data_IF_864086378399
#
_entry.id   IF_864086378399
#
_cell.length_a   1.000
_cell.length_b   1.000
_cell.length_c   1.000
_cell.angle_alpha   90.00
_cell.angle_beta   90.00
_cell.angle_gamma   90.00
#
_symmetry.space_group_name_H-M   'P 1'
#
loop_
_entity.id
_entity.type
_entity.pdbx_description
1 polymer ?
#
# COMPACT_ATOMS: atom_id res chain seq x y z
N UNK A 1 9.86 -30.51 -10.06
CA UNK A 1 10.09 -28.92 -10.76
C UNK A 1 10.11 -28.35 -9.89
N UNK A 2 11.17 -27.15 -9.53
CA UNK A 2 11.73 -26.80 -8.65
C UNK A 2 12.20 -25.53 -8.78
N UNK A 3 11.44 -24.51 -9.14
CA UNK A 3 12.02 -23.15 -9.64
C UNK A 3 10.74 -22.07 -8.39
N UNK A 4 10.62 -21.80 -7.48
CA UNK A 4 10.58 -20.76 -6.90
C UNK A 4 10.94 -20.17 -6.02
N UNK A 5 11.84 -19.17 -5.67
CA UNK A 5 12.37 -18.22 -5.17
C UNK A 5 13.99 -17.75 -5.26
N UNK A 6 14.56 -17.96 -6.53
CA UNK A 6 15.53 -17.34 -6.65
C UNK A 6 15.65 -16.96 -8.28
N UNK A 7 15.06 -15.51 -8.88
CA UNK A 7 15.55 -14.88 -9.72
C UNK A 7 17.39 -14.41 -9.06
N UNK A 8 18.23 -14.97 -9.82
CA UNK A 8 19.37 -14.46 -10.59
C UNK A 8 19.42 -13.40 -11.18
N UNK A 9 20.33 -11.95 -10.82
CA UNK A 9 20.55 -10.97 -11.02
C UNK A 9 21.20 -11.12 -12.31
N UNK A 10 20.98 -10.93 -13.56
CA UNK A 10 21.23 -11.14 -15.31
C UNK A 10 20.66 -10.01 -15.40
N UNK A 11 21.47 -9.03 -15.52
CA UNK A 11 21.79 -7.46 -16.73
C UNK A 11 20.49 -8.13 -17.89
N UNK A 12 20.01 -7.31 -18.32
CA UNK A 12 19.32 -7.21 -19.55
C UNK A 12 18.97 -5.49 -19.75
N UNK A 13 19.41 -5.11 -21.36
CA UNK A 13 19.49 -4.00 -21.64
C UNK A 13 18.23 -3.26 -21.94
N UNK A 14 18.45 -2.28 -21.27
CA UNK A 14 16.60 -1.39 -22.52
C UNK A 14 16.95 -1.36 -23.97
N UNK A 15 15.72 -1.78 -24.72
CA UNK A 15 15.91 -1.92 -26.03
C UNK A 15 14.74 -0.60 -25.90
N UNK A 16 14.87 0.72 -26.01
CA UNK A 16 14.18 2.27 -26.85
C UNK A 16 13.43 1.24 -27.87
N UNK A 17 12.08 1.24 -27.93
CA UNK A 17 11.09 1.47 -29.18
C UNK A 17 11.26 2.36 -30.17
N UNK A 18 11.74 2.49 -31.18
CA UNK A 18 11.53 3.88 -32.32
C UNK A 18 9.93 4.65 -32.44
N UNK A 19 10.73 5.65 -32.36
CA UNK A 19 8.41 6.29 -33.05
C UNK A 19 8.43 5.69 -34.26
N UNK A 20 7.50 5.90 -34.67
CA UNK A 20 6.83 6.01 -35.70
C UNK A 20 5.48 6.51 -35.79
N UNK A 21 5.14 7.71 -36.63
CA UNK A 21 4.44 8.62 -37.57
C UNK A 21 2.88 8.51 -36.99
N UNK A 22 2.83 10.06 -37.35
CA UNK A 22 1.63 10.66 -36.87
C UNK A 22 0.89 10.39 -38.21
N UNK A 23 -0.49 9.79 -38.24
CA UNK A 23 -1.54 9.70 -39.04
C UNK A 23 -2.97 10.72 -38.62
N UNK A 24 -3.44 11.18 -39.13
CA UNK A 24 -4.73 12.30 -39.20
C UNK A 24 -5.83 11.91 -39.74
N UNK A 25 -6.33 13.06 -38.48
CA UNK A 25 -7.82 12.85 -38.16
C UNK A 25 -8.78 12.51 -39.17
N UNK A 26 -9.56 11.59 -38.53
CA UNK A 26 -11.48 11.65 -39.06
C UNK A 26 -12.28 11.83 -38.17
N UNK A 27 -13.21 12.17 -38.44
CA UNK A 27 -14.58 12.54 -36.67
C UNK A 27 -14.88 10.86 -37.38
N UNK A 28 -15.69 10.46 -35.91
CA UNK A 28 -16.56 9.31 -36.26
C UNK A 28 -17.98 9.77 -35.47
N UNK A 29 -18.97 9.45 -36.64
CA UNK A 29 -20.16 9.79 -36.32
C UNK A 29 -20.49 8.66 -35.42
N UNK A 30 -21.82 9.89 -34.48
CA UNK A 30 -22.01 8.39 -33.54
C UNK A 30 -23.53 8.45 -34.02
N UNK A 31 -24.11 7.31 -34.22
CA UNK A 31 -25.57 6.60 -34.40
C UNK A 31 -26.70 6.65 -33.25
N UNK A 32 -27.65 7.41 -34.09
CA UNK A 32 -29.02 7.41 -32.30
C UNK A 32 -29.59 6.43 -31.95
N UNK A 33 -30.11 6.39 -30.90
CA UNK A 33 -30.53 5.39 -29.80
C UNK A 33 -31.77 4.35 -30.47
N UNK A 34 -31.68 3.28 -31.04
CA UNK A 34 -32.93 2.72 -30.80
C UNK A 34 -34.22 2.75 -29.79
N UNK A 35 -35.38 2.29 -30.18
CA UNK A 35 -36.46 2.80 -29.49
C UNK A 35 -37.26 1.18 -28.53
N UNK A 36 -37.41 1.79 -27.22
CA UNK A 36 -37.82 0.35 -26.68
C UNK A 36 -39.18 0.14 -27.22
N UNK A 37 -39.39 -1.24 -26.79
CA UNK A 37 -40.44 -1.78 -27.11
C UNK A 37 -41.63 -1.72 -25.95
N UNK A 38 -42.73 -1.58 -26.15
CA UNK A 38 -43.70 -1.27 -25.29
C UNK A 38 -44.21 -2.64 -24.68
N UNK A 39 -45.26 -2.34 -23.56
CA UNK A 39 -45.42 -3.76 -22.74
C UNK A 39 -46.73 -3.99 -23.26
N UNK A 40 -47.32 -5.24 -22.96
CA UNK A 40 -48.65 -5.56 -22.54
C UNK A 40 -48.65 -6.88 -22.07
N UNK A 41 -49.70 -7.35 -21.03
CA UNK A 41 -49.70 -7.72 -19.69
C UNK A 41 -50.26 -9.16 -20.42
N UNK A 42 -49.37 -10.21 -19.15
CA UNK A 42 -50.30 -12.06 -19.25
C UNK A 42 -50.59 -12.38 -17.36
N UNK A 43 -51.24 -13.03 -17.60
CA UNK A 43 -52.17 -13.25 -16.05
C UNK A 43 -51.38 -14.36 -15.63
N UNK A 44 -51.54 -14.79 -14.35
CA UNK A 44 -51.28 -16.02 -13.34
C UNK A 44 -51.23 -17.36 -13.82
N UNK A 45 -50.89 -18.21 -13.07
CA UNK A 45 -51.22 -19.57 -13.32
C UNK A 45 -50.50 -20.34 -11.96
N UNK A 46 -51.12 -20.76 -11.17
CA UNK A 46 -51.29 -21.90 -10.16
C UNK A 46 -50.60 -23.18 -9.76
N UNK A 47 -50.66 -23.82 -8.85
CA UNK A 47 -49.73 -24.38 -8.41
C UNK A 47 -49.65 -26.06 -8.49
N UNK A 48 -48.48 -26.66 -8.03
CA UNK A 48 -48.17 -28.26 -7.45
C UNK A 48 -49.22 -29.10 -8.42
N UNK A 49 -48.74 -30.58 -7.77
CA UNK A 49 -48.35 -31.14 -6.45
C UNK A 49 -47.23 -31.93 -6.33
N UNK A 50 -47.33 -32.38 -5.10
CA UNK A 50 -46.21 -33.32 -4.16
C UNK A 50 -46.14 -34.58 -4.46
N UNK A 51 -45.02 -35.29 -4.07
CA UNK A 51 -44.68 -36.96 -3.46
C UNK A 51 -44.69 -37.14 -4.46
N UNK A 52 -43.37 -38.48 -3.99
CA UNK A 52 -43.15 -39.98 -3.86
C UNK A 52 -41.80 -40.12 -3.07
N UNK A 53 -42.16 -40.64 -1.62
CA UNK A 53 -41.42 -41.73 -1.07
C UNK A 53 -41.40 -43.20 -1.64
N UNK A 54 -39.69 -43.13 -2.18
CA UNK A 54 -39.16 -44.97 -1.44
C UNK A 54 -38.15 -45.36 -0.86
N UNK A 55 -38.17 -45.99 -0.22
CA UNK A 55 -37.38 -46.43 0.68
C UNK A 55 -36.35 -47.47 -0.03
N UNK A 56 -34.85 -47.52 0.81
CA UNK A 56 -34.37 -48.38 1.63
C UNK A 56 -33.75 -49.77 0.53
N UNK A 57 -32.66 -50.13 -0.20
CA UNK A 57 -31.96 -51.24 0.10
C UNK A 57 -30.36 -51.13 0.06
N UNK A 58 -29.74 -52.38 0.83
CA UNK A 58 -28.84 -51.92 0.99
C UNK A 58 -27.46 -52.63 0.02
N UNK A 59 -26.32 -52.43 0.04
CA UNK A 59 -25.55 -52.78 -0.91
C UNK A 59 -24.05 -52.88 -0.14
N UNK A 60 -23.45 -53.75 0.26
CA UNK A 60 -21.88 -53.65 1.03
C UNK A 60 -21.02 -53.59 0.02
N UNK A 61 -19.91 -52.79 0.32
CA UNK A 61 -18.65 -52.87 0.24
C UNK A 61 -17.56 -52.43 -1.17
N UNK A 62 -16.91 -51.69 -1.34
CA UNK A 62 -15.43 -52.20 -1.50
C UNK A 62 -14.93 -50.33 -1.23
N UNK A 63 -13.94 -50.48 -0.07
CA UNK A 63 -13.30 -49.22 0.60
C UNK A 63 -12.08 -49.26 -0.56
N UNK A 64 -12.10 -48.38 -1.73
CA UNK A 64 -10.61 -48.19 -2.25
C UNK A 64 -9.96 -46.89 -1.54
N UNK A 65 -8.92 -46.93 -0.77
CA UNK A 65 -8.59 -46.36 0.20
C UNK A 65 -7.69 -45.38 -0.73
N UNK A 66 -7.90 -43.94 -1.25
CA UNK A 66 -6.96 -43.36 -2.03
C UNK A 66 -6.33 -43.08 -1.11
N UNK A 67 -4.91 -42.59 -1.80
CA UNK A 67 -3.68 -42.49 -1.17
C UNK A 67 -3.83 -40.94 -0.82
N UNK A 68 -3.96 -40.53 0.26
CA UNK A 68 -3.73 -39.29 0.81
C UNK A 68 -2.71 -38.12 0.49
N UNK A 69 -2.68 -38.30 -0.51
CA UNK A 69 -1.19 -37.25 -0.54
C UNK A 69 -1.16 -36.06 0.66
N UNK A 70 -0.20 -36.90 1.53
CA UNK A 70 0.45 -36.05 2.54
C UNK A 70 0.89 -34.91 2.15
N UNK A 71 0.62 -33.26 1.49
CA UNK A 71 0.86 -32.42 1.88
C UNK A 71 1.90 -32.11 3.35
N UNK A 72 3.25 -32.82 3.01
CA UNK A 72 4.75 -32.42 3.83
C UNK A 72 4.72 -30.64 3.56
N UNK A 73 4.13 -29.51 4.00
CA UNK A 73 4.49 -28.32 3.90
C UNK A 73 5.68 -27.89 4.39
N UNK A 74 6.80 -27.83 3.06
CA UNK A 74 8.52 -28.27 3.32
C UNK A 74 9.02 -26.98 3.84
N UNK A 75 8.77 -26.58 5.35
CA UNK A 75 9.06 -25.41 6.43
C UNK A 75 10.22 -24.93 5.84
N UNK A 76 11.49 -25.17 5.22
CA UNK A 76 12.42 -25.19 4.63
C UNK A 76 12.49 -24.26 3.33
N UNK A 77 11.46 -23.76 2.80
CA UNK A 77 11.89 -23.56 1.68
C UNK A 77 11.10 -22.07 1.88
N UNK A 78 10.56 -21.71 2.89
CA UNK A 78 9.48 -20.38 3.29
C UNK A 78 10.78 -19.25 3.39
N UNK A 79 11.00 -18.14 2.56
CA UNK A 79 11.80 -17.06 3.02
C UNK A 79 11.78 -16.68 4.44
N UNK A 80 13.18 -16.59 5.43
CA UNK A 80 13.34 -16.00 6.60
C UNK A 80 14.07 -14.69 6.84
N UNK A 81 13.20 -13.91 6.93
CA UNK A 81 13.46 -12.59 6.90
C UNK A 81 14.14 -12.34 8.26
N UNK A 82 15.46 -11.87 8.64
CA UNK A 82 15.99 -11.20 9.73
C UNK A 82 16.33 -9.83 9.92
N UNK A 83 16.14 -9.69 11.29
CA UNK A 83 16.51 -8.36 12.16
C UNK A 83 17.36 -7.82 11.45
N UNK A 84 18.15 -6.72 11.22
CA UNK A 84 19.45 -6.22 10.73
C UNK A 84 19.65 -5.17 11.73
N UNK A 85 18.54 -4.54 11.46
CA UNK A 85 18.69 -3.04 12.83
C UNK A 85 17.31 -3.36 12.97
N UNK A 86 17.59 -2.55 14.83
CA UNK A 86 16.36 -2.46 15.95
C UNK A 86 16.74 -1.16 16.60
N UNK A 87 15.53 -0.07 16.16
CA UNK A 87 16.07 0.61 16.90
C UNK A 87 15.00 1.59 17.73
N UNK A 88 14.65 1.50 18.79
CA UNK A 88 14.14 1.85 19.92
C UNK A 88 14.03 3.00 20.28
N UNK A 89 12.71 3.41 20.49
CA UNK A 89 12.00 4.70 21.02
C UNK A 89 11.42 4.70 21.99
N UNK A 90 11.46 5.84 23.12
CA UNK A 90 10.65 6.05 23.97
C UNK A 90 9.03 5.80 23.95
N UNK A 91 8.75 6.18 23.10
CA UNK A 91 7.36 6.18 22.43
C UNK A 91 6.80 5.38 21.12
N UNK A 92 5.55 4.73 20.84
CA UNK A 92 5.06 4.24 19.75
C UNK A 92 5.98 4.76 18.75
N UNK A 93 6.59 3.87 17.76
CA UNK A 93 7.02 4.41 15.92
C UNK A 93 5.34 4.18 14.95
N UNK A 94 5.55 5.27 14.30
CA UNK A 94 4.56 4.97 13.34
C UNK A 94 4.69 5.49 12.13
N UNK A 95 5.88 5.31 11.60
CA UNK A 95 5.84 6.56 10.20
C UNK A 95 7.32 6.21 10.03
N UNK A 96 7.26 5.23 8.59
CA UNK A 96 9.13 5.20 8.16
C UNK A 96 8.79 5.42 6.17
N UNK A 97 9.74 5.96 6.02
CA UNK A 97 10.12 5.73 4.75
C UNK A 97 11.75 5.65 4.06
N UNK A 98 11.79 5.04 3.11
CA UNK A 98 12.58 4.60 2.39
C UNK A 98 12.98 6.59 1.89
N UNK A 99 14.32 6.75 1.63
CA UNK A 99 14.86 7.66 1.11
C UNK A 99 15.10 7.20 -0.82
N UNK A 100 14.36 7.58 -1.96
CA UNK A 100 15.08 7.05 -3.32
C UNK A 100 16.09 6.77 -3.42
N UNK A 101 17.51 7.39 -3.13
CA UNK A 101 18.61 6.43 -3.31
C UNK A 101 19.20 5.50 -2.94
N UNK A 102 17.75 4.47 -1.48
CA UNK A 102 18.44 3.31 -0.64
C UNK A 102 19.15 3.30 0.56
N UNK A 103 19.75 4.56 0.85
CA UNK A 103 20.82 4.67 1.33
C UNK A 103 20.20 5.43 2.70
N UNK A 104 19.36 5.54 2.79
CA UNK A 104 18.55 6.39 4.22
C UNK A 104 17.68 5.90 3.99
N UNK A 105 16.78 6.13 5.64
CA UNK A 105 15.26 5.78 5.71
C UNK A 105 14.96 6.76 6.75
N UNK A 106 13.93 7.52 6.59
CA UNK A 106 13.22 8.07 8.11
C UNK A 106 12.51 7.30 8.93
N UNK A 107 12.08 8.12 10.10
CA UNK A 107 11.25 7.06 10.94
C UNK A 107 10.78 8.17 12.03
N UNK A 108 9.92 8.79 12.00
CA UNK A 108 8.67 9.02 12.96
C UNK A 108 7.64 8.55 14.18
N UNK A 109 7.74 9.32 15.20
CA UNK A 109 7.18 8.62 16.20
C UNK A 109 6.43 9.44 17.72
N UNK A 110 5.81 8.89 18.18
CA UNK A 110 4.50 9.89 19.13
C UNK A 110 5.86 10.30 20.30
N UNK A 111 6.97 9.94 20.16
CA UNK A 111 8.09 11.02 20.84
C UNK A 111 8.26 12.27 20.44
N UNK A 112 7.49 12.50 19.09
CA UNK A 112 7.41 13.64 18.56
C UNK A 112 9.08 13.82 17.97
N UNK A 113 9.79 12.79 17.59
CA UNK A 113 10.82 12.27 17.09
C UNK A 113 11.42 12.28 15.80
N UNK A 114 12.12 13.29 14.62
CA UNK A 114 12.25 12.80 13.53
C UNK A 114 13.86 11.84 13.66
N UNK A 115 13.99 11.21 12.75
CA UNK A 115 15.09 10.30 12.98
C UNK A 115 15.66 10.26 11.24
N UNK A 116 17.00 10.38 11.13
CA UNK A 116 17.45 9.75 9.82
C UNK A 116 18.02 8.46 9.80
N UNK A 117 18.50 7.59 9.23
CA UNK A 117 19.07 6.34 10.09
C UNK A 117 19.81 6.11 8.35
N UNK A 118 21.04 5.88 8.54
CA UNK A 118 21.53 5.01 7.70
C UNK A 118 21.34 3.73 7.18
N UNK A 119 21.10 3.27 6.03
CA UNK A 119 21.21 1.92 5.67
C UNK A 119 22.28 1.51 5.76
N UNK A 120 22.45 -0.39 6.39
CA UNK A 120 23.67 -1.03 6.38
C UNK A 120 23.99 -1.69 5.34
N UNK A 121 25.44 -2.19 5.36
CA UNK A 121 25.48 -3.18 4.18
C UNK A 121 24.87 -4.39 4.91
N UNK A 122 24.39 -5.31 3.82
CA UNK A 122 23.51 -6.26 3.98
C UNK A 122 24.25 -7.63 3.21
N UNK A 123 25.65 -7.33 2.61
CA UNK A 123 25.73 -8.43 1.81
C UNK A 123 26.50 -9.61 2.38
N UNK A 124 26.78 -9.52 3.57
CA UNK A 124 27.60 -10.22 4.68
C UNK A 124 26.46 -10.94 5.85
N UNK A 125 25.27 -11.02 5.34
CA UNK A 125 24.26 -10.74 6.51
C UNK A 125 23.89 -12.40 6.56
N UNK A 126 23.52 -13.17 7.56
CA UNK A 126 23.57 -14.42 8.07
C UNK A 126 22.18 -14.90 9.31
N UNK A 127 21.82 -16.26 8.89
CA UNK A 127 20.46 -16.63 9.78
C UNK A 127 21.74 -16.80 11.13
N UNK A 128 20.88 -15.71 12.18
CA UNK A 128 21.15 -15.72 13.75
C UNK A 128 22.05 -14.53 14.19
N UNK A 129 22.58 -13.51 12.90
CA UNK A 129 23.06 -12.69 13.27
C UNK A 129 22.32 -11.57 14.10
N UNK A 130 23.08 -11.05 15.00
CA UNK A 130 22.24 -10.49 16.10
C UNK A 130 22.12 -8.59 16.00
N UNK A 131 20.65 -8.11 15.61
CA UNK A 131 20.38 -7.23 15.43
C UNK A 131 21.08 -5.90 16.45
N UNK A 132 21.70 -5.12 15.36
CA UNK A 132 21.91 -4.09 16.31
C UNK A 132 20.94 -2.31 16.23
N UNK A 133 21.71 -1.27 16.56
CA UNK A 133 20.87 0.04 16.45
C UNK A 133 21.53 0.60 15.63
N UNK A 134 20.34 0.93 14.55
CA UNK A 134 20.58 1.54 13.20
C UNK A 134 22.12 2.82 13.33
N UNK A 135 22.59 3.18 12.45
CA UNK A 135 23.37 4.72 12.60
C UNK A 135 22.33 5.75 12.23
N UNK A 136 22.51 6.62 13.60
CA UNK A 136 21.54 7.33 13.26
C UNK A 136 22.05 8.85 12.70
N UNK A 137 21.89 8.93 11.64
CA UNK A 137 22.41 9.75 10.94
C UNK A 137 21.78 11.84 11.25
N UNK A 138 21.25 11.91 11.58
CA UNK A 138 20.27 12.62 11.85
C UNK A 138 19.03 12.63 13.03
N UNK A 139 19.18 13.45 13.84
CA UNK A 139 17.89 13.36 15.27
C UNK A 139 17.41 14.51 15.52
N UNK A 140 16.05 14.65 15.48
CA UNK A 140 15.75 15.50 16.01
C UNK A 140 14.19 15.86 16.57
N UNK A 141 14.45 16.54 18.06
CA UNK A 141 13.37 16.17 19.01
C UNK A 141 12.47 17.01 19.06
N UNK A 142 11.30 17.35 19.77
CA UNK A 142 10.57 17.66 19.48
C UNK A 142 10.02 18.67 17.78
N UNK A 143 10.26 17.87 16.96
CA UNK A 143 10.13 17.92 15.96
C UNK A 143 8.92 18.43 15.08
N UNK A 144 7.75 17.89 15.93
CA UNK A 144 6.25 18.45 15.84
C UNK A 144 5.90 18.98 17.42
N UNK A 145 5.15 19.84 17.41
CA UNK A 145 4.21 19.53 18.96
C UNK A 145 3.47 18.42 18.88
N UNK A 146 2.64 17.81 18.48
CA UNK A 146 2.47 16.43 18.20
C UNK A 146 3.28 15.11 18.16
N UNK A 147 2.69 14.25 17.73
CA UNK A 147 2.99 12.82 17.51
C UNK A 147 3.27 12.56 15.75
N UNK A 148 4.18 12.26 15.24
CA UNK A 148 4.62 12.31 13.84
C UNK A 148 3.42 11.08 13.60
N UNK A 149 2.88 11.23 12.56
CA UNK A 149 1.88 10.50 11.76
C UNK A 149 2.32 9.68 10.48
N UNK A 150 2.94 10.60 9.88
CA UNK A 150 3.27 10.05 8.39
C UNK A 150 4.63 10.80 7.71
N UNK A 151 5.02 10.00 7.13
CA UNK A 151 6.20 11.06 6.44
C UNK A 151 6.15 10.47 4.97
N UNK A 152 6.79 11.46 4.03
CA UNK A 152 7.46 10.83 2.68
C UNK A 152 8.33 11.40 2.40
N UNK A 153 9.01 10.81 1.36
CA UNK A 153 10.40 11.69 0.69
C UNK A 153 9.55 11.85 -0.70
N UNK A 154 10.07 13.03 -1.63
CA UNK A 154 9.82 12.85 -2.74
C UNK A 154 11.06 12.31 -3.71
N UNK A 155 10.63 11.98 -4.89
CA UNK A 155 11.06 11.24 -5.74
C UNK A 155 12.75 11.49 -6.02
N UNK A 156 12.68 12.75 -5.84
CA UNK A 156 14.42 13.46 -6.20
C UNK A 156 15.12 13.17 -4.62
N UNK A 157 14.57 12.93 -3.40
CA UNK A 157 15.35 12.69 -2.16
C UNK A 157 15.86 13.86 -1.80
N UNK A 158 15.17 14.83 -2.10
CA UNK A 158 15.91 16.66 -1.79
C UNK A 158 14.58 17.27 -0.70
N UNK A 159 13.81 16.68 -0.80
CA UNK A 159 12.48 17.12 0.07
C UNK A 159 11.98 15.73 0.87
N UNK A 160 11.63 16.18 2.06
CA UNK A 160 11.35 15.52 3.37
C UNK A 160 9.96 16.03 3.80
N UNK A 161 8.45 15.06 3.73
CA UNK A 161 7.62 15.65 4.14
C UNK A 161 7.16 14.94 5.72
N UNK A 162 6.62 15.64 6.86
CA UNK A 162 5.73 14.86 7.81
C UNK A 162 4.34 15.70 8.29
N UNK A 163 4.04 14.36 8.27
CA UNK A 163 2.23 14.77 9.31
C UNK A 163 2.08 14.41 10.33
N UNK A 164 1.46 15.70 10.87
CA UNK A 164 1.42 15.20 12.39
C UNK A 164 -0.36 15.14 13.13
N UNK A 165 -0.56 14.73 14.05
CA UNK A 165 -1.41 14.91 14.80
C UNK A 165 -1.95 16.63 15.52
N UNK A 166 -0.71 16.96 15.65
CA UNK A 166 -0.77 18.67 15.86
C UNK A 166 -1.45 19.77 14.62
N UNK A 167 -1.75 18.62 13.43
CA UNK A 167 -2.56 19.39 12.39
C UNK A 167 -1.63 19.84 11.41
N UNK A 168 -0.36 20.05 11.74
CA UNK A 168 0.31 20.57 11.02
C UNK A 168 1.28 19.52 10.06
N UNK A 169 1.84 19.63 8.88
CA UNK A 169 2.62 19.35 7.73
C UNK A 169 3.96 20.60 7.91
N UNK A 170 5.34 19.23 8.41
CA UNK A 170 6.55 20.26 8.17
C UNK A 170 7.28 19.85 6.54
N UNK A 171 7.89 20.95 5.82
CA UNK A 171 8.67 20.05 4.43
C UNK A 171 9.50 20.56 4.89
N UNK A 172 10.74 20.06 4.53
CA UNK A 172 11.83 20.47 4.53
C UNK A 172 13.08 19.71 3.56
N UNK A 173 14.31 20.48 3.23
CA UNK A 173 14.80 20.38 2.18
C UNK A 173 16.06 19.35 3.24
N UNK A 174 16.35 18.46 2.16
CA UNK A 174 17.43 17.62 2.60
C UNK A 174 18.65 17.41 1.72
N UNK A 175 19.51 17.76 2.30
CA UNK A 175 21.16 17.44 1.43
C UNK A 175 22.03 16.00 1.54
N UNK A 176 22.05 15.26 0.68
CA UNK A 176 22.22 13.62 1.12
C UNK A 176 23.72 13.91 1.15
N UNK A 177 24.65 14.50 0.71
CA UNK A 177 25.82 15.15 1.15
C UNK A 177 26.34 14.98 2.30
N UNK A 178 25.54 15.69 3.10
CA UNK A 178 25.44 16.02 4.95
C UNK A 178 24.94 15.54 5.28
N UNK A 179 24.07 14.59 5.16
CA UNK A 179 22.79 13.71 6.02
C UNK A 179 22.07 14.72 6.20
N UNK A 180 21.87 16.11 6.51
CA UNK A 180 21.50 17.44 7.53
C UNK A 180 19.87 17.45 6.56
N UNK A 181 18.72 17.66 7.34
CA UNK A 181 17.93 18.51 7.11
C UNK A 181 18.48 20.49 6.59
N UNK A 182 18.17 20.80 6.03
CA UNK A 182 17.91 22.23 6.08
C UNK A 182 16.99 22.91 7.04
N UNK A 183 17.68 23.81 7.97
CA UNK A 183 16.40 24.18 8.94
C UNK A 183 15.94 25.33 8.42
N UNK A 184 17.25 26.34 7.75
CA UNK A 184 16.81 27.82 7.19
C UNK A 184 15.29 27.65 6.44
N UNK A 185 15.28 26.38 5.27
CA UNK A 185 13.95 26.23 4.19
C UNK A 185 12.98 25.11 4.71
N UNK A 186 12.81 25.29 6.23
CA UNK A 186 11.33 24.39 6.78
C UNK A 186 10.42 25.14 6.28
N UNK A 187 9.66 24.42 5.96
CA UNK A 187 7.94 25.15 6.00
C UNK A 187 6.85 24.37 6.14
N UNK A 188 6.14 25.36 7.39
CA UNK A 188 5.19 24.62 8.28
C UNK A 188 3.70 24.89 8.04
N UNK A 189 3.24 23.85 7.49
CA UNK A 189 1.73 23.71 6.56
C UNK A 189 0.49 23.82 7.56
N UNK A 190 -0.45 24.38 7.69
CA UNK A 190 -1.31 24.93 8.48
C UNK A 190 -2.82 24.66 7.98
N UNK A 191 -3.29 24.22 6.96
CA UNK A 191 -4.41 24.07 6.30
C UNK A 191 -5.43 22.99 6.60
N UNK A 192 -4.92 21.83 7.57
CA UNK A 192 -5.58 21.17 8.16
C UNK A 192 -6.31 20.91 9.73
N UNK A 193 -7.67 20.78 9.37
CA UNK A 193 -8.05 21.08 11.14
C UNK A 193 -7.93 19.84 11.85
N UNK A 194 -7.97 18.18 11.15
CA UNK A 194 -7.35 17.87 12.27
C UNK A 194 -6.50 16.65 12.06
N UNK A 195 -5.82 15.27 12.70
CA UNK A 195 -4.68 14.96 12.42
C UNK A 195 -4.40 14.58 11.02
N UNK A 196 -2.94 15.39 10.76
CA UNK A 196 -2.93 14.67 9.25
C UNK A 196 -2.24 12.92 9.26
N UNK A 197 -3.06 12.39 8.58
CA UNK A 197 -3.07 10.66 8.29
C UNK A 197 -1.77 10.01 7.71
N UNK A 198 -1.90 10.90 6.27
CA UNK A 198 -1.24 10.32 5.49
C UNK A 198 -0.41 11.67 4.03
N UNK A 199 0.27 11.57 3.61
CA UNK A 199 0.81 11.97 2.63
C UNK A 199 1.70 11.57 1.92
N UNK A 200 2.05 12.11 -0.01
CA UNK A 200 2.85 11.68 -0.77
C UNK A 200 2.77 12.39 -1.57
N UNK A 201 4.55 12.38 -2.45
CA UNK A 201 4.35 13.32 -3.45
C UNK A 201 3.92 13.21 -4.95
N UNK A 202 3.70 14.08 -5.34
CA UNK A 202 3.20 13.55 -6.98
C UNK A 202 4.13 14.72 -7.49
N UNK A 203 4.91 14.08 -8.84
CA UNK A 203 6.25 15.04 -9.54
C UNK A 203 5.55 14.97 -11.03
N UNK A 204 5.20 16.30 -11.69
CA UNK A 204 5.08 17.09 -13.02
C UNK A 204 6.52 16.56 -13.71
N UNK A 205 6.39 15.36 -14.41
CA UNK A 205 7.97 15.18 -15.06
C UNK A 205 8.29 16.46 -16.13
N UNK A 206 6.92 17.30 -16.98
CA UNK A 206 7.28 18.24 -17.49
C UNK A 206 7.40 19.40 -17.17
N UNK A 207 7.30 19.69 -16.09
CA UNK A 207 7.94 21.08 -15.37
C UNK A 207 8.83 21.11 -14.13
N UNK A 208 9.09 19.83 -13.67
CA UNK A 208 9.94 19.03 -12.35
C UNK A 208 9.35 19.66 -11.19
N UNK A 209 8.31 20.53 -10.95
CA UNK A 209 7.17 20.77 -9.52
C UNK A 209 6.88 19.57 -8.86
N UNK A 210 7.47 19.73 -7.45
CA UNK A 210 7.17 18.56 -6.66
C UNK A 210 5.97 19.58 -5.94
N UNK A 211 4.31 18.29 -6.33
CA UNK A 211 3.29 18.69 -5.18
C UNK A 211 3.29 17.73 -3.63
N UNK A 212 2.78 18.64 -3.01
CA UNK A 212 2.42 17.51 -1.99
C UNK A 212 0.97 17.27 -2.06
N UNK A 213 0.72 16.05 -1.62
CA UNK A 213 -0.53 15.69 -1.62
C UNK A 213 -0.72 15.33 -0.12
N UNK A 214 -1.51 15.97 0.35
CA UNK A 214 -2.11 15.47 1.65
C UNK A 214 -3.67 15.18 2.37
N UNK A 215 -3.61 14.66 3.46
CA UNK A 215 -5.01 14.60 4.35
C UNK A 215 -5.24 13.75 5.20
N UNK A 216 -6.65 13.75 6.09
CA UNK A 216 -6.15 13.48 7.29
C UNK A 216 -7.61 13.13 7.97
N UNK A 217 -7.77 13.46 8.98
CA UNK A 217 -9.01 13.65 9.35
C UNK A 217 -9.44 15.06 9.78
N UNK A 218 -10.89 15.10 10.05
CA UNK A 218 -11.30 16.28 9.83
C UNK A 218 -12.54 16.74 9.26
N UNK A 219 -12.09 17.48 8.07
CA UNK A 219 -12.78 18.42 7.09
C UNK A 219 -12.86 17.25 5.44
N UNK A 220 -12.15 16.03 5.54
CA UNK A 220 -11.90 14.96 4.92
C UNK A 220 -11.95 15.48 3.86
N UNK A 221 -10.81 16.37 3.52
CA UNK A 221 -10.54 17.22 2.23
C UNK A 221 -9.15 16.57 1.69
N UNK A 222 -8.78 16.14 1.03
CA UNK A 222 -7.00 16.25 0.17
C UNK A 222 -6.58 17.57 0.13
N UNK A 223 -5.54 18.09 0.57
CA UNK A 223 -4.78 19.40 0.14
C UNK A 223 -3.91 19.38 -0.97
N UNK A 224 -3.83 19.92 -2.15
CA UNK A 224 -2.57 19.83 -2.81
C UNK A 224 -1.51 21.04 -2.76
N UNK A 225 -0.69 21.31 -2.64
CA UNK A 225 0.50 22.26 -2.01
C UNK A 225 1.77 21.98 -2.80
N UNK A 226 1.80 23.59 -3.53
CA UNK A 226 3.17 23.78 -4.18
C UNK A 226 4.40 23.60 -3.15
N UNK A 227 5.12 22.94 -3.39
CA UNK A 227 6.54 22.68 -2.64
C UNK A 227 7.03 23.60 -2.54
N UNK A 228 7.37 24.88 -3.62
CA UNK A 228 8.24 25.41 -4.24
C UNK A 228 7.79 26.64 -3.13
N UNK A 229 6.69 27.15 -3.61
CA UNK A 229 5.93 28.25 -2.86
C UNK A 229 5.29 27.70 -1.16
N UNK A 230 5.63 26.75 -1.05
CA UNK A 230 4.86 25.96 0.46
C UNK A 230 3.66 26.53 0.49
N UNK A 231 2.61 26.67 -0.31
CA UNK A 231 1.36 27.25 -0.74
C UNK A 231 0.21 25.95 -1.15
N UNK A 232 -0.99 25.83 -0.16
CA UNK A 232 -1.81 24.72 -0.80
C UNK A 232 -2.63 25.58 -1.90
N UNK A 233 -2.62 25.19 -3.00
CA UNK A 233 -3.30 26.11 -4.35
C UNK A 233 -4.40 24.99 -4.49
N UNK A 234 -5.15 23.43 -3.86
CA UNK A 234 -6.04 23.24 -4.31
C UNK A 234 -6.31 22.31 -2.71
N UNK A 235 -8.02 22.09 -3.05
CA UNK A 235 -8.58 21.30 -2.14
C UNK A 235 -9.60 20.31 -2.64
N UNK A 236 -8.97 19.54 -2.67
CA UNK A 236 -9.97 17.90 -3.27
C UNK A 236 -11.21 17.41 -2.36
N UNK A 237 -12.40 17.82 -2.92
CA UNK A 237 -13.68 17.25 -2.01
C UNK A 237 -14.56 15.98 -2.48
N UNK A 238 -14.57 15.13 -1.94
CA UNK A 238 -15.21 13.93 -2.31
C UNK A 238 -15.41 13.01 -1.09
N UNK A 239 -14.20 12.87 -0.04
CA UNK A 239 -15.03 11.70 0.61
C UNK A 239 -15.48 12.23 1.72
N UNK A 240 -16.47 11.72 2.68
CA UNK A 240 -17.26 12.04 3.78
C UNK A 240 -17.10 10.89 4.71
N UNK A 241 -15.37 10.61 5.08
CA UNK A 241 -14.92 10.15 6.17
C UNK A 241 -13.90 10.80 5.95
N UNK A 242 -12.42 10.09 7.19
CA UNK A 242 -11.13 10.37 7.35
C UNK A 242 -10.54 9.89 6.23
N UNK A 243 -9.69 10.70 5.84
CA UNK A 243 -8.58 9.81 4.56
C UNK A 243 -7.49 9.46 5.76
N UNK A 244 -7.41 7.95 5.20
CA UNK A 244 -6.56 7.15 6.01
C UNK A 244 -5.13 7.11 5.45
N UNK A 245 -5.31 6.85 4.03
CA UNK A 245 -3.91 6.39 3.25
C UNK A 245 -4.29 6.87 1.76
N UNK A 246 -2.71 7.49 1.17
CA UNK A 246 -2.55 8.17 -0.26
C UNK A 246 -1.89 7.38 -0.55
N UNK A 247 -1.59 7.30 -1.76
CA UNK A 247 -0.58 6.56 -3.06
C UNK A 247 -0.67 7.20 -4.01
N UNK A 248 0.18 7.20 -4.74
CA UNK A 248 0.88 7.71 -6.18
C UNK A 248 1.79 6.48 -6.85
N UNK A 249 1.62 6.60 -7.99
CA UNK A 249 2.27 5.62 -9.13
C UNK A 249 2.78 6.36 -10.01
N UNK A 250 3.00 7.98 -10.31
CA UNK A 250 3.70 8.82 -11.49
C UNK A 250 2.71 9.63 -11.86
N UNK A 251 3.12 10.32 -13.16
CA UNK A 251 2.26 11.64 -13.35
C UNK A 251 1.24 12.46 -12.57
N UNK A 252 -0.05 12.69 -12.92
CA UNK A 252 -0.69 13.44 -11.90
C UNK A 252 -1.88 13.03 -11.30
N UNK A 253 -1.90 11.44 -11.19
CA UNK A 253 -2.86 10.34 -10.95
C UNK A 253 -2.02 9.94 -9.11
N UNK A 254 -3.57 9.94 -8.24
CA UNK A 254 -3.21 9.63 -7.20
C UNK A 254 -4.65 8.95 -6.90
N UNK A 255 -4.45 8.15 -5.36
CA UNK A 255 -5.88 7.45 -4.54
C UNK A 255 -5.61 7.46 -3.78
N UNK A 256 -7.12 7.65 -2.88
CA UNK A 256 -7.02 7.94 -1.52
C UNK A 256 -7.94 6.61 -1.02
N UNK A 257 -7.76 6.03 0.03
CA UNK A 257 -8.83 5.39 1.17
C UNK A 257 -9.04 6.39 2.21
N UNK A 258 -10.46 5.68 2.43
CA UNK A 258 -10.93 6.53 3.51
C UNK A 258 -11.97 5.46 4.22
N UNK A 259 -12.60 6.11 6.01
CA UNK A 259 -12.87 5.85 6.48
C UNK A 259 -14.33 5.13 6.00
N UNK A 260 -14.75 6.15 4.92
CA UNK A 260 -15.84 6.14 4.37
C UNK A 260 -16.25 5.45 3.36
N UNK A 261 -15.12 4.12 3.64
CA UNK A 261 -15.33 2.45 3.25
C UNK A 261 -14.72 2.84 1.66
N UNK A 262 -14.70 4.13 1.08
CA UNK A 262 -14.35 4.23 -0.54
C UNK A 262 -12.67 4.39 -0.86
N UNK A 263 -12.54 4.06 -2.08
CA UNK A 263 -11.05 4.27 -2.36
C UNK A 263 -11.77 5.70 -3.87
N UNK A 264 -10.98 6.41 -3.45
CA UNK A 264 -10.85 7.53 -5.03
C UNK A 264 -9.75 7.45 -5.78
N UNK A 265 -10.12 7.62 -6.95
CA UNK A 265 -9.06 8.29 -8.54
C UNK A 265 -9.05 9.33 -8.37
N UNK A 266 -7.81 10.15 -8.31
CA UNK A 266 -7.87 11.75 -8.51
C UNK A 266 -7.10 11.72 -9.77
N UNK A 267 -7.03 12.80 -10.70
CA UNK A 267 -6.66 12.88 -11.26
C UNK A 267 -6.56 14.86 -11.68
N UNK A 268 -4.70 15.24 -11.40
CA UNK A 268 -4.60 16.61 -10.91
C UNK A 268 -5.38 17.29 -12.45
N UNK A 269 -5.18 16.87 -13.49
CA UNK A 269 -5.44 17.50 -14.48
C UNK A 269 -7.01 17.85 -14.95
N UNK A 270 -7.73 17.53 -13.81
CA UNK A 270 -9.35 17.37 -14.15
C UNK A 270 -9.61 18.16 -12.87
N UNK A 271 -8.61 18.29 -11.76
CA UNK A 271 -9.61 18.91 -10.55
C UNK A 271 -10.21 18.39 -9.69
N UNK A 272 -10.06 17.07 -9.93
CA UNK A 272 -11.34 15.84 -9.45
C UNK A 272 -10.98 14.55 -9.10
N UNK A 273 -12.18 13.78 -8.63
CA UNK A 273 -12.41 12.53 -8.65
C UNK A 273 -12.73 12.27 -9.80
N UNK A 274 -11.89 11.19 -10.42
CA UNK A 274 -12.01 10.47 -11.71
C UNK A 274 -12.84 8.81 -11.75
N UNK A 275 -12.81 8.43 -10.25
CA UNK A 275 -13.37 7.11 -10.35
C UNK A 275 -13.05 6.46 -9.11
N UNK A 276 -14.44 5.94 -8.64
CA UNK A 276 -14.42 5.32 -7.55
C UNK A 276 -14.82 3.86 -6.82
N UNK A 277 -14.13 3.64 -6.07
CA UNK A 277 -14.26 1.95 -5.87
C UNK A 277 -15.34 1.79 -3.96
N UNK A 278 -15.93 0.98 -4.00
CA UNK A 278 -16.41 1.14 -2.77
C UNK A 278 -15.53 -0.30 -2.25
N UNK A 279 -15.55 -0.68 -1.19
CA UNK A 279 -14.63 -1.72 -0.48
C UNK A 279 -15.96 -2.80 -0.21
N UNK A 280 -15.68 -4.34 -1.04
CA UNK A 280 -16.42 -5.56 -0.37
C UNK A 280 -16.73 -5.55 1.15
N UNK A 281 -17.97 -5.44 1.13
CA UNK A 281 -18.32 -6.83 2.34
C UNK A 281 -17.35 -8.12 2.89
N UNK A 282 -16.77 -7.86 4.10
CA UNK A 282 -16.25 -9.27 4.30
C UNK A 282 -17.06 -10.40 4.28
N UNK A 283 -18.43 -10.44 4.41
CA UNK A 283 -19.83 -11.41 4.95
C UNK A 283 -20.51 -11.60 3.45
N UNK A 284 -19.94 -10.78 2.26
CA UNK A 284 -21.00 -10.70 1.36
C UNK A 284 -22.50 -10.26 1.44
N UNK A 285 -22.76 -9.32 2.58
CA UNK A 285 -23.80 -8.83 2.97
C UNK A 285 -23.34 -7.45 4.45
N UNK A 286 -23.67 -6.51 3.46
CA UNK A 286 -23.77 -5.35 4.56
C UNK A 286 -22.89 -4.16 3.62
N UNK A 287 -22.28 -3.10 4.83
CA UNK A 287 -21.16 -2.21 3.91
C UNK A 287 -20.04 -2.66 4.31
N UNK A 288 -18.92 -2.26 3.25
CA UNK A 288 -17.47 -2.81 3.43
C UNK A 288 -16.69 -2.13 4.35
N UNK A 289 -15.91 -2.63 4.83
CA UNK A 289 -14.70 -1.94 5.82
C UNK A 289 -13.86 -0.49 5.62
N UNK A 290 -13.64 -0.02 6.25
CA UNK A 290 -12.76 1.10 6.27
C UNK A 290 -11.55 1.05 5.93
N UNK A 291 -11.35 1.58 4.22
CA UNK A 291 -10.13 1.77 3.60
C UNK A 291 -8.85 2.34 4.47
N UNK A 292 -7.64 1.33 5.09
CA UNK A 292 -6.86 1.70 5.93
C UNK A 292 -5.85 2.14 5.33
N UNK A 293 -5.60 1.40 4.16
CA UNK A 293 -3.84 1.23 3.73
C UNK A 293 -4.79 1.29 2.11
N UNK A 294 -3.63 1.65 1.10
CA UNK A 294 -4.31 1.83 -0.11
C UNK A 294 -2.83 1.67 -0.81
N UNK A 295 -2.38 1.05 -2.30
CA UNK A 295 -1.05 0.88 -2.59
C UNK A 295 -1.20 0.52 -4.45
N UNK A 296 -0.60 1.06 -5.12
CA UNK A 296 -1.20 0.90 -6.88
C UNK A 296 0.62 0.13 -7.40
N UNK A 297 0.04 -0.79 -8.00
CA UNK A 297 1.29 -1.34 -9.03
C UNK A 297 2.25 -0.39 -9.64
N UNK A 298 3.61 -0.47 -9.75
CA UNK A 298 4.38 -0.19 -10.39
C UNK A 298 3.95 0.56 -12.18
N UNK A 299 3.35 -0.47 -12.30
CA UNK A 299 2.41 -0.48 -13.89
C UNK A 299 1.41 0.23 -13.86
N UNK A 300 0.97 0.60 -13.16
CA UNK A 300 -0.69 0.89 -12.96
C UNK A 300 -1.50 0.71 -13.54
N UNK A 301 -1.62 -0.70 -13.35
CA UNK A 301 -2.91 -1.51 -13.73
C UNK A 301 -3.67 -2.18 -12.15
N UNK A 302 -2.92 -2.15 -10.93
CA UNK A 302 -3.22 -3.24 -10.45
C UNK A 302 -3.13 -2.36 -9.37
N UNK A 303 -4.62 -2.40 -8.15
CA UNK A 303 -4.39 -1.65 -7.20
C UNK A 303 -4.72 -2.99 -6.01
N UNK A 304 -4.07 -2.35 -4.76
CA UNK A 304 -4.36 -3.01 -3.67
C UNK A 304 -5.11 -2.19 -2.69
N UNK A 305 -6.37 -2.91 -1.88
CA UNK A 305 -6.27 -2.24 -0.43
C UNK A 305 -6.48 -3.23 0.49
N UNK A 306 -6.00 -2.63 1.74
CA UNK A 306 -6.05 -3.06 3.28
C UNK A 306 -7.31 -2.48 4.15
N UNK A 307 -7.65 -3.05 4.61
CA UNK A 307 -9.22 -3.01 5.45
C UNK A 307 -8.78 -2.86 6.52
N UNK A 308 -10.23 -2.39 7.64
CA UNK A 308 -9.88 -2.55 9.05
C UNK A 308 -10.24 -3.66 9.64
N UNK A 309 -11.16 -4.69 8.61
CA UNK A 309 -11.21 -5.78 8.92
C UNK A 309 -10.53 -7.40 8.58
N UNK A 310 -9.43 -6.51 8.33
CA UNK A 310 -8.36 -7.81 8.07
C UNK A 310 -8.03 -8.31 6.73
N UNK A 311 -9.48 -8.00 5.87
CA UNK A 311 -9.19 -8.06 4.29
C UNK A 311 -8.48 -6.97 3.24
N UNK A 312 -7.94 -7.74 2.71
CA UNK A 312 -7.48 -7.19 1.44
C UNK A 312 -7.94 -7.53 0.52
N UNK A 313 -8.09 -6.40 -0.73
CA UNK A 313 -8.66 -6.73 -2.04
C UNK A 313 -7.72 -6.64 -2.96
N UNK A 314 -7.66 -6.66 -3.79
CA UNK A 314 -7.10 -6.73 -5.57
C UNK A 314 -8.08 -6.30 -6.77
N UNK A 315 -8.01 -5.09 -7.18
CA UNK A 315 -8.59 -5.05 -7.93
C UNK A 315 -7.66 -3.93 -9.32
N UNK A 316 -8.68 -5.08 -10.33
CA UNK A 316 -7.86 -4.48 -11.66
C UNK A 316 -8.45 -2.92 -12.11
N UNK A 317 -7.65 -2.01 -12.45
CA UNK A 317 -7.94 -0.68 -12.65
C UNK A 317 -8.27 -0.78 -14.12
N UNK A 318 -7.59 -1.09 -15.00
CA UNK A 318 -8.13 -1.07 -16.48
C UNK A 318 -9.39 -1.58 -16.79
N UNK A 319 -9.70 -2.83 -15.93
CA UNK A 319 -10.99 -3.65 -15.94
C UNK A 319 -12.03 -3.31 -15.36
N UNK A 320 -11.55 -2.63 -14.52
CA UNK A 320 -12.92 -1.87 -13.12
C UNK A 320 -13.37 -3.13 -12.92
N UNK A 321 -12.72 -3.98 -12.23
CA UNK A 321 -13.22 -4.87 -11.37
C UNK A 321 -12.00 -5.85 -10.24
N UNK A 322 -12.57 -6.11 -9.48
CA UNK A 322 -12.31 -6.99 -7.93
C UNK A 322 -11.72 -8.16 -8.77
N UNK A 323 -10.54 -8.90 -8.35
CA UNK A 323 -10.01 -9.60 -8.93
C UNK A 323 -10.15 -10.41 -7.89
N UNK A 324 -9.90 -10.26 -6.33
CA UNK A 324 -9.94 -11.26 -5.18
C UNK A 324 -10.24 -10.22 -4.31
N UNK A 325 -10.91 -10.44 -2.92
CA UNK A 325 -10.71 -10.51 -1.79
C UNK A 325 -9.53 -11.69 -0.99
N UNK A 326 -9.04 -10.78 -0.21
CA UNK A 326 -8.19 -12.60 0.60
C UNK A 326 -8.09 -11.58 1.69
N UNK A 327 -7.66 -12.69 2.88
CA UNK A 327 -7.52 -12.52 4.51
C UNK A 327 -5.99 -12.72 4.67
N UNK A 328 -4.84 -12.23 4.51
CA UNK A 328 -3.83 -12.40 5.44
C UNK A 328 -3.31 -12.53 7.16
N UNK A 329 -4.07 -11.67 7.55
CA UNK A 329 -4.04 -11.40 8.35
C UNK A 329 -5.30 -11.63 9.70
N UNK A 330 -5.49 -11.67 10.87
CA UNK A 330 -6.22 -11.43 11.90
C UNK A 330 -7.02 -10.26 12.23
N UNK A 331 -6.30 -9.40 12.33
CA UNK A 331 -6.56 -7.87 12.78
C UNK A 331 -6.26 -7.02 11.67
N UNK A 332 -6.89 -5.34 11.91
CA UNK A 332 -7.16 -4.52 11.18
C UNK A 332 -5.42 -4.22 9.99
N UNK A 333 -5.65 -4.24 8.95
CA UNK A 333 -4.60 -3.95 8.01
C UNK A 333 -3.97 -2.66 8.05
N UNK A 334 -2.71 -2.10 8.54
CA UNK A 334 -2.63 -0.61 8.13
C UNK A 334 -1.36 -0.45 6.91
N UNK A 335 -0.85 -1.40 6.49
CA UNK A 335 0.34 -0.96 5.67
C UNK A 335 -0.21 -2.24 4.64
N UNK A 336 -0.02 -2.04 3.05
CA UNK A 336 -0.29 -2.91 2.32
C UNK A 336 0.96 -2.37 1.05
N UNK A 337 1.92 -2.46 0.78
CA UNK A 337 2.81 -2.41 -0.26
C UNK A 337 3.28 -3.23 -1.55
N UNK A 338 3.04 -3.07 -2.84
CA UNK A 338 3.38 -3.95 -3.66
C UNK A 338 5.45 -4.02 -3.53
N UNK A 339 5.88 -5.07 -3.66
CA UNK A 339 7.48 -4.86 -4.22
C UNK A 339 8.50 -4.28 -5.08
N UNK A 340 9.36 -3.31 -5.40
CA UNK A 340 9.51 -2.68 -6.24
C UNK A 340 9.42 -3.20 -7.76
N UNK A 341 8.96 -4.71 -7.84
CA UNK A 341 9.28 -5.45 -9.18
C UNK A 341 7.48 -6.29 -9.20
N UNK A 342 6.71 -5.44 -8.47
CA UNK A 342 5.14 -5.84 -8.14
C UNK A 342 5.21 -7.56 -7.85
N UNK A 343 6.03 -8.59 -8.11
CA UNK A 343 5.97 -10.04 -7.29
C UNK A 343 5.59 -10.43 -6.08
N UNK A 344 5.52 -9.51 -5.29
CA UNK A 344 5.00 -9.45 -4.16
C UNK A 344 4.43 -8.23 -3.13
N UNK A 345 3.48 -8.69 -2.44
CA UNK A 345 2.87 -7.59 -1.70
C UNK A 345 3.30 -7.62 0.20
N UNK A 346 3.64 -6.39 0.55
CA UNK A 346 4.09 -7.03 1.74
C UNK A 346 2.75 -6.23 2.65
N UNK A 347 2.02 -7.03 3.44
CA UNK A 347 0.90 -6.50 4.52
C UNK A 347 1.50 -6.12 5.75
N UNK A 348 1.11 -5.20 6.22
CA UNK A 348 0.86 -5.40 8.13
C UNK A 348 -0.10 -4.94 8.74
N UNK A 349 -0.27 -5.50 10.14
CA UNK A 349 -1.77 -5.61 10.80
C UNK A 349 -1.28 -5.25 12.17
N UNK A 350 -2.36 -4.89 12.89
CA UNK A 350 -2.47 -4.82 14.36
C UNK A 350 -2.66 -6.51 14.89
N UNK A 351 -2.53 -7.19 14.03
CA UNK A 351 -1.90 -8.85 14.68
C UNK A 351 -0.50 -8.85 14.80
N UNK A 352 0.01 -8.32 14.89
CA UNK A 352 1.83 -7.85 15.28
C UNK A 352 2.57 -8.53 14.35
N UNK A 353 2.07 -8.83 12.77
CA UNK A 353 2.70 -9.42 12.12
C UNK A 353 2.80 -8.92 11.15
N UNK A 354 3.83 -8.90 9.85
CA UNK A 354 3.67 -8.49 8.52
C UNK A 354 4.52 -9.95 7.63
N UNK A 355 3.08 -10.16 6.55
CA UNK A 355 2.89 -11.19 5.91
C UNK A 355 3.43 -10.47 4.12
N UNK A 356 4.10 -11.83 4.18
CA UNK A 356 5.02 -11.72 2.22
C UNK A 356 3.63 -12.49 1.66
N UNK A 357 2.90 -12.00 0.88
CA UNK A 357 2.25 -12.43 -0.12
C UNK A 357 2.99 -12.49 -1.89
N UNK A 358 2.56 -14.10 -2.27
CA UNK A 358 3.05 -14.01 -3.55
C UNK A 358 1.61 -13.82 -4.47
N UNK A 359 2.54 -12.66 -5.70
CA UNK A 359 1.53 -12.52 -6.97
C UNK A 359 1.63 -12.91 -8.44
N UNK A 360 2.81 -13.53 -8.38
CA UNK A 360 2.96 -14.85 -9.20
C UNK A 360 2.20 -15.61 -9.59
N UNK A 361 1.90 -15.90 -11.28
CA UNK A 361 0.93 -17.15 -11.08
C UNK A 361 -0.83 -16.18 -11.46
N UNK A 362 -1.65 -17.22 -11.06
CA UNK A 362 -3.19 -17.09 -11.67
C UNK A 362 -4.00 -16.40 -10.40
N UNK A 363 -4.26 -14.96 -10.11
CA UNK A 363 -4.14 -14.19 -9.11
C UNK A 363 -5.77 -14.34 -8.72
N UNK A 364 -6.82 -15.21 -9.14
CA UNK A 364 -7.83 -15.81 -9.35
C UNK A 364 -7.88 -17.38 -7.89
N UNK A 365 -6.57 -17.60 -7.83
CA UNK A 365 -6.41 -18.94 -6.93
C UNK A 365 -6.04 -18.10 -5.63
N UNK A 366 -5.99 -19.15 -4.51
CA UNK A 366 -5.63 -18.60 -3.17
C UNK A 366 -3.85 -18.06 -3.49
N UNK A 367 -3.96 -17.06 -2.46
CA UNK A 367 -2.54 -16.92 -3.49
C UNK A 367 -1.59 -17.29 -1.75
N UNK A 368 -0.59 -17.85 -2.02
CA UNK A 368 0.74 -18.20 -1.23
C UNK A 368 0.73 -16.69 -0.31
N UNK A 369 0.67 -17.37 0.82
CA UNK A 369 1.61 -16.01 2.22
C UNK A 369 1.91 -16.58 3.58
N UNK A 370 2.71 -15.67 3.48
CA UNK A 370 3.87 -16.54 4.44
C UNK A 370 4.45 -15.79 5.71
N UNK A 371 4.14 -15.63 6.93
CA UNK A 371 4.39 -14.40 7.80
C UNK A 371 6.26 -14.40 7.90
N UNK A 372 6.49 -13.01 7.52
CA UNK A 372 8.44 -12.65 7.48
C UNK A 372 8.70 -11.87 8.51
N UNK A 373 7.77 -11.37 9.23
CA UNK A 373 8.17 -10.12 10.52
C UNK A 373 7.28 -10.40 11.56
N UNK A 374 7.77 -10.20 12.95
CA UNK A 374 6.40 -10.41 14.03
C UNK A 374 7.82 -9.45 15.10
N UNK A 375 6.79 -8.94 15.47
CA UNK A 375 6.47 -7.76 16.51
C UNK A 375 5.94 -8.34 17.65
N UNK A 376 6.59 -7.29 19.31
CA UNK A 376 6.12 -7.50 20.30
C UNK A 376 4.56 -7.11 20.51
N UNK A 377 4.21 -6.09 19.65
CA UNK A 377 3.09 -5.61 19.79
C UNK A 377 2.39 -4.99 18.17
N UNK A 378 1.60 -3.94 17.65
CA UNK A 378 0.97 -3.52 16.85
C UNK A 378 1.30 -3.53 15.88
N UNK A 379 1.76 -4.05 14.24
CA UNK A 379 2.34 -2.97 13.44
C UNK A 379 1.88 -2.32 12.83
N UNK A 380 2.59 -1.23 12.89
CA UNK A 380 1.72 -0.01 12.24
C UNK A 380 2.12 0.94 10.68
N UNK A 381 3.18 0.50 10.52
CA UNK A 381 3.89 0.71 8.49
C UNK A 381 4.79 -0.32 8.62
N UNK A 382 4.52 -0.97 7.15
CA UNK A 382 5.77 -1.22 6.18
C UNK A 382 5.92 -0.99 5.27
N UNK A 383 7.40 -0.52 4.64
CA UNK A 383 8.03 0.13 3.88
C UNK A 383 9.26 -0.49 2.96
N UNK A 384 8.87 -1.27 1.50
CA UNK A 384 10.53 -1.71 0.91
C UNK A 384 11.31 -0.81 1.00
N UNK A 385 12.27 -1.20 0.81
CA UNK A 385 13.77 -0.89 0.31
C UNK A 385 13.44 -0.39 -1.15
N UNK A 386 14.04 0.36 -2.14
CA UNK A 386 13.93 0.89 -3.29
C UNK A 386 14.33 -0.25 -4.53
N UNK A 387 15.66 -0.52 -4.02
CA UNK A 387 15.98 -1.59 -4.59
C UNK A 387 16.35 -3.05 -4.52
N UNK A 388 16.86 -3.33 -2.97
CA UNK A 388 16.76 -4.13 -2.60
C UNK A 388 15.75 -5.19 -1.61
N UNK A 389 15.74 -6.19 -1.53
CA UNK A 389 15.30 -7.30 -1.20
C UNK A 389 14.78 -7.38 0.64
N UNK A 390 14.36 -6.05 1.17
CA UNK A 390 14.71 -5.85 2.13
C UNK A 390 13.57 -4.91 2.81
N UNK A 391 12.64 -4.49 4.24
CA UNK A 391 11.85 -3.89 4.19
C UNK A 391 12.29 -3.63 5.87
N UNK A 392 11.56 -1.88 5.91
CA UNK A 392 11.70 -1.47 7.54
C UNK A 392 10.07 -1.42 7.86
N UNK A 393 9.90 -2.13 9.37
CA UNK A 393 8.75 -2.18 10.15
C UNK A 393 8.73 -1.05 10.87
N UNK A 394 7.71 -0.70 11.39
CA UNK A 394 7.43 0.20 12.98
C UNK A 394 6.25 -0.46 13.58
N UNK A 395 6.38 -0.47 15.06
CA UNK A 395 5.26 -0.69 15.83
C UNK A 395 5.18 0.02 16.82
N UNK A 396 4.24 -0.55 17.25
CA UNK A 396 3.33 -0.04 18.33
C UNK A 396 4.66 -0.68 19.83
N UNK A 397 5.45 -1.51 19.73
CA UNK A 397 6.09 -1.88 20.94
C UNK A 397 7.56 -0.76 20.74
N UNK A 398 7.06 0.29 20.37
CA UNK A 398 8.11 1.29 20.08
C UNK A 398 9.49 0.84 19.43
N UNK A 399 9.32 0.12 18.64
CA UNK A 399 10.36 -0.02 17.89
C UNK A 399 10.23 0.00 16.18
N UNK A 400 11.58 0.60 15.39
CA UNK A 400 11.59 0.62 13.79
C UNK A 400 12.68 -0.60 13.47
N UNK A 401 12.07 -1.77 12.81
CA UNK A 401 13.13 -2.96 12.47
C UNK A 401 13.28 -2.98 10.92
N UNK A 402 14.53 -3.18 10.77
CA UNK A 402 15.11 -3.64 9.49
C UNK A 402 15.40 -4.57 9.39
N UNK A 403 14.41 -5.54 8.11
CA UNK A 403 14.31 -6.88 7.75
C UNK A 403 15.11 -7.09 6.43
N UNK A 404 16.04 -8.44 5.99
CA UNK A 404 16.51 -8.31 4.83
C UNK A 404 16.80 -10.31 5.01
N UNK A 405 16.83 -10.35 3.93
CA UNK A 405 16.70 -12.18 3.80
C UNK A 405 18.50 -12.23 3.90
N UNK A 406 18.80 -13.37 4.64
CA UNK A 406 20.13 -13.82 4.39
C UNK A 406 20.70 -13.80 3.35
N UNK A 407 22.37 -13.29 3.25
CA UNK A 407 22.63 -13.90 1.66
C UNK A 407 23.38 -15.82 2.16
N UNK A 408 23.04 -16.46 1.25
CA UNK A 408 23.10 -17.93 1.89
C UNK A 408 24.24 -18.37 0.86
#
# INVERSE_FOLDING_TARGET
MSRFWYPSYAQLPFRLCPRSEIGRNRPLEIPPPAAAPTNGPHKPRSPAPASATYSANHGTQNQQQQPQATHSTDESRKPKFVQVTNLEDAQVVRACDFHPSGQFYAVGSNSKTLRICGYPTISDLREGDVAHQPTVLFKRLKHHKGSIYCLAWNQTGDLLATGSNDKTIKLMRFKSETCALDTGGEAELTMHDGTVRDVCFVEDLSNRSSLLISGGAGDCKIYVTDCETATPFQALSGHSGHILSLYTWGGAMFVSGSQDRTIRFWDLRTRGCVNLVTAPPASGSGPGSPVAAVSVDPSGRMLVSGHEDATCMLYDIRGGRTIQTFRPHSSDLRSVRFSPRAYYLLTASYDRKCVLTDLQGDLTQPLPSVVVAEHADKVIQARWHPSDFSFVSTSADKTAVLWALPVN
#
